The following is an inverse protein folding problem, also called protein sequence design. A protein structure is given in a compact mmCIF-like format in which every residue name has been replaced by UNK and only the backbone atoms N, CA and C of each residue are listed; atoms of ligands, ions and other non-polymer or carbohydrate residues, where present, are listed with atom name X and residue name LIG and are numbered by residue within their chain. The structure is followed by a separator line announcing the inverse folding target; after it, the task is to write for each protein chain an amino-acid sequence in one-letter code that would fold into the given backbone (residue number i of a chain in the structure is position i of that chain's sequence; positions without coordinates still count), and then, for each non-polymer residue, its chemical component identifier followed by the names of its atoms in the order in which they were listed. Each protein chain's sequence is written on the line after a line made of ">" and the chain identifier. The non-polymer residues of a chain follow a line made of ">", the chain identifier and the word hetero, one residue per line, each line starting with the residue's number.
data_IF_010663980254
#
_entry.id   IF_010663980254
#
_cell.length_a   1.000
_cell.length_b   1.000
_cell.length_c   1.000
_cell.angle_alpha   90.00
_cell.angle_beta   90.00
_cell.angle_gamma   90.00
#
_symmetry.space_group_name_H-M   'P 1'
#
loop_
_entity.id
_entity.type
_entity.pdbx_description
1 polymer ?
#
# COMPACT_ATOMS: atom_id res chain seq x y z
N UNK A 1 37.00 42.42 -31.44
CA UNK A 1 37.05 42.43 -30.19
C UNK A 1 35.98 43.09 -29.25
N UNK A 2 34.58 42.27 -28.93
CA UNK A 2 33.83 42.90 -27.77
C UNK A 2 33.14 41.37 -26.76
N UNK A 3 33.84 41.04 -26.06
CA UNK A 3 33.34 39.69 -25.39
C UNK A 3 32.27 40.04 -24.71
N UNK A 4 31.23 38.95 -24.56
CA UNK A 4 30.33 38.58 -23.89
C UNK A 4 29.78 39.57 -22.28
N UNK A 5 28.18 39.93 -22.08
CA UNK A 5 28.09 39.10 -20.83
C UNK A 5 26.25 39.03 -21.27
N UNK A 6 25.95 37.58 -21.40
CA UNK A 6 24.55 37.19 -21.03
C UNK A 6 24.68 37.64 -19.83
N UNK A 7 23.28 38.46 -18.82
CA UNK A 7 23.17 38.50 -17.83
C UNK A 7 22.88 36.60 -17.14
N UNK A 8 23.49 36.00 -16.17
CA UNK A 8 22.50 35.06 -15.23
C UNK A 8 21.07 35.55 -14.74
N UNK A 9 20.60 34.34 -15.28
CA UNK A 9 18.99 34.52 -14.69
C UNK A 9 18.79 34.41 -12.92
N UNK A 10 18.38 35.59 -12.11
CA UNK A 10 18.76 35.90 -11.02
C UNK A 10 18.15 34.38 -9.87
N UNK A 11 19.44 34.05 -9.18
CA UNK A 11 19.52 33.26 -8.79
C UNK A 11 18.50 33.08 -7.37
N UNK A 12 17.47 32.11 -7.48
CA UNK A 12 16.76 31.76 -6.38
C UNK A 12 16.88 31.55 -5.48
N UNK A 13 17.07 32.68 -4.00
CA UNK A 13 16.82 31.99 -2.87
C UNK A 13 16.44 30.80 -2.63
N UNK A 14 17.84 29.71 -2.10
CA UNK A 14 17.40 28.45 -1.64
C UNK A 14 16.44 28.55 0.34
N UNK A 15 15.48 27.63 0.14
CA UNK A 15 14.52 27.26 1.23
C UNK A 15 15.56 26.56 2.80
N UNK A 16 14.90 26.48 3.14
CA UNK A 16 15.45 25.96 4.30
C UNK A 16 14.39 25.02 5.18
N UNK A 17 14.37 24.21 6.07
CA UNK A 17 13.77 23.31 6.88
C UNK A 17 13.74 23.58 8.54
N UNK A 18 13.09 23.85 9.30
CA UNK A 18 12.98 24.14 10.58
C UNK A 18 11.42 23.07 11.18
N UNK A 19 12.13 22.44 12.06
CA UNK A 19 11.02 21.64 12.69
C UNK A 19 10.92 22.48 14.17
N UNK A 20 9.81 22.22 14.64
CA UNK A 20 9.01 22.90 15.76
C UNK A 20 8.69 21.72 16.30
N UNK A 21 9.65 21.34 17.71
CA UNK A 21 9.29 20.10 18.58
C UNK A 21 8.40 20.96 19.64
N UNK A 22 7.18 20.32 20.25
CA UNK A 22 6.21 21.37 19.92
C UNK A 22 6.07 20.63 22.47
N UNK A 23 6.78 19.67 22.25
CA UNK A 23 6.83 19.25 23.62
C UNK A 23 7.92 19.95 24.34
N UNK A 24 9.13 20.51 23.72
CA UNK A 24 10.02 21.53 23.84
C UNK A 24 9.69 22.94 23.66
N UNK A 25 9.00 23.19 22.59
CA UNK A 25 8.61 24.38 22.49
C UNK A 25 9.94 25.19 22.01
N UNK A 26 10.47 24.17 21.09
CA UNK A 26 11.74 25.06 20.47
C UNK A 26 12.01 23.98 18.85
N UNK A 27 12.56 25.48 18.46
CA UNK A 27 12.73 25.40 16.68
C UNK A 27 13.81 25.09 16.06
N UNK A 28 14.14 23.83 15.59
CA UNK A 28 15.90 23.56 15.11
C UNK A 28 15.66 23.75 13.70
N UNK A 29 17.08 23.40 12.94
CA UNK A 29 17.26 23.57 11.55
C UNK A 29 17.17 22.23 11.26
N UNK A 30 16.37 21.77 10.22
CA UNK A 30 17.31 20.36 9.85
C UNK A 30 18.75 20.44 8.95
N UNK A 31 19.45 19.14 9.61
CA UNK A 31 20.86 19.22 9.07
C UNK A 31 20.78 17.96 7.78
N UNK A 32 19.70 17.53 8.38
CA UNK A 32 19.66 15.75 7.51
C UNK A 32 18.69 14.81 7.90
N UNK A 33 19.00 13.86 7.54
CA UNK A 33 18.89 12.12 8.05
C UNK A 33 19.56 11.88 8.00
N UNK A 34 20.05 10.69 9.33
CA UNK A 34 21.07 9.79 10.06
C UNK A 34 20.53 8.42 9.03
N UNK A 35 21.63 7.28 9.28
CA UNK A 35 21.38 5.45 8.25
C UNK A 35 20.37 5.13 8.94
N UNK A 36 19.91 5.49 10.44
CA UNK A 36 18.90 4.78 10.88
C UNK A 36 17.42 5.74 10.66
N UNK A 37 17.90 6.68 9.97
CA UNK A 37 16.52 7.63 9.51
C UNK A 37 15.87 8.16 10.59
N UNK A 38 16.68 8.82 11.72
CA UNK A 38 16.45 9.76 12.51
C UNK A 38 16.97 11.27 12.38
N UNK A 39 15.76 12.40 12.56
CA UNK A 39 15.95 13.51 12.19
C UNK A 39 16.89 13.94 13.00
N UNK A 40 18.07 14.79 11.85
CA UNK A 40 19.73 15.50 12.50
C UNK A 40 18.93 17.39 12.43
N UNK A 41 19.12 17.74 13.87
CA UNK A 41 18.68 18.95 13.89
C UNK A 41 20.49 19.67 14.23
N UNK A 42 19.88 21.01 13.83
CA UNK A 42 21.27 22.04 14.40
C UNK A 42 20.62 23.41 14.52
N UNK A 43 21.17 24.63 15.65
CA UNK A 43 20.62 25.65 15.87
C UNK A 43 20.03 26.16 14.38
N UNK A 44 19.43 27.12 13.97
CA UNK A 44 18.98 27.64 13.20
C UNK A 44 19.56 29.21 12.81
N UNK A 45 21.13 29.29 13.24
CA UNK A 45 21.51 30.63 12.83
C UNK A 45 22.22 30.66 11.57
N UNK A 46 22.42 32.00 10.81
CA UNK A 46 22.74 32.40 10.26
C UNK A 46 24.23 31.82 9.51
N UNK A 47 24.42 31.17 8.40
CA UNK A 47 25.64 30.56 8.18
C UNK A 47 25.93 29.40 8.30
N UNK A 48 24.77 28.29 9.26
CA UNK A 48 24.68 27.07 9.52
C UNK A 48 25.08 26.27 8.34
N UNK A 49 25.15 24.74 8.74
CA UNK A 49 25.24 23.65 7.82
C UNK A 49 23.56 22.99 7.50
N UNK A 50 22.75 23.77 7.04
CA UNK A 50 21.76 23.11 6.81
C UNK A 50 21.37 22.35 5.67
N UNK A 51 20.25 21.89 5.81
CA UNK A 51 20.05 21.09 4.60
C UNK A 51 19.33 21.88 3.56
N UNK A 52 19.68 22.84 2.62
CA UNK A 52 19.19 24.03 1.55
C UNK A 52 18.41 22.90 0.78
N UNK A 53 17.46 23.57 0.20
CA UNK A 53 16.23 23.25 -0.34
C UNK A 53 15.96 24.12 -1.38
N UNK A 54 15.74 22.95 -2.53
CA UNK A 54 15.10 23.49 -3.94
C UNK A 54 13.78 23.31 -4.04
N UNK A 55 13.11 23.78 -4.10
CA UNK A 55 11.44 23.74 -3.82
C UNK A 55 10.96 22.64 -5.04
N UNK A 56 11.82 22.77 -6.28
CA UNK A 56 11.40 21.55 -7.29
C UNK A 56 12.28 20.46 -7.42
N UNK A 57 12.53 20.51 -5.97
CA UNK A 57 14.33 18.87 -6.25
C UNK A 57 13.29 17.59 -5.40
N UNK A 58 13.56 16.72 -5.84
CA UNK A 58 13.25 15.35 -5.43
C UNK A 58 13.94 15.02 -4.26
N UNK A 59 14.73 15.48 -3.77
CA UNK A 59 15.17 15.07 -2.55
C UNK A 59 14.90 15.58 -1.60
N UNK A 60 14.24 16.73 -1.73
CA UNK A 60 13.01 17.92 -0.27
C UNK A 60 12.12 17.04 -0.56
N UNK A 61 11.25 16.68 -1.60
CA UNK A 61 9.86 15.93 -1.70
C UNK A 61 9.84 14.43 -0.61
N UNK A 62 10.79 14.09 -0.78
CA UNK A 62 11.53 12.12 -0.29
C UNK A 62 11.40 12.49 0.98
N UNK A 63 12.42 13.93 1.77
CA UNK A 63 12.63 14.26 2.73
C UNK A 63 11.32 14.85 3.79
N UNK A 64 10.33 15.30 3.15
CA UNK A 64 9.01 15.70 3.55
C UNK A 64 8.30 14.95 3.63
N UNK A 65 8.08 13.79 2.63
CA UNK A 65 6.85 12.57 2.66
C UNK A 65 8.17 11.70 3.87
N UNK A 66 9.24 11.67 4.20
CA UNK A 66 9.50 10.45 5.16
C UNK A 66 9.03 11.02 6.56
N UNK A 67 9.58 12.24 6.99
CA UNK A 67 9.20 13.07 7.45
C UNK A 67 7.71 13.33 8.34
N UNK A 68 6.43 13.13 7.52
CA UNK A 68 5.14 13.03 7.86
C UNK A 68 5.06 11.82 8.25
N UNK A 69 5.71 10.32 7.68
CA UNK A 69 5.19 9.33 7.84
C UNK A 69 5.81 8.97 9.13
N UNK A 70 6.85 9.39 9.67
CA UNK A 70 7.78 9.01 10.68
C UNK A 70 7.79 9.43 12.18
N UNK A 71 6.85 11.01 12.18
CA UNK A 71 7.13 11.58 13.18
C UNK A 71 5.42 12.17 13.39
N UNK A 72 4.51 12.51 12.39
CA UNK A 72 3.77 12.91 12.69
C UNK A 72 2.56 12.60 13.77
N UNK A 73 2.66 11.12 14.14
CA UNK A 73 1.50 10.51 14.91
C UNK A 73 1.97 10.36 16.38
N UNK A 74 3.63 10.87 15.90
CA UNK A 74 4.05 10.13 17.64
C UNK A 74 4.73 10.94 18.37
N UNK A 75 5.68 12.37 17.38
CA UNK A 75 7.06 12.69 18.19
C UNK A 75 6.70 14.24 18.55
N UNK A 76 5.05 14.77 17.93
CA UNK A 76 4.76 15.98 18.24
C UNK A 76 5.37 17.08 17.75
N UNK A 77 5.95 16.68 16.48
CA UNK A 77 6.96 17.84 15.44
C UNK A 77 5.98 18.53 14.04
N UNK A 78 6.44 19.69 14.22
CA UNK A 78 5.67 20.43 12.72
C UNK A 78 7.14 21.28 11.92
N UNK A 79 6.57 21.03 10.86
CA UNK A 79 7.45 21.31 10.06
C UNK A 79 7.23 22.39 9.09
N UNK A 80 8.16 23.56 8.51
CA UNK A 80 8.45 24.82 8.40
C UNK A 80 9.08 25.00 7.03
N UNK A 81 9.06 25.77 5.86
CA UNK A 81 9.93 25.70 5.05
C UNK A 81 10.09 27.55 4.75
N UNK A 82 11.05 28.03 5.05
CA UNK A 82 11.68 29.38 5.63
C UNK A 82 12.94 29.80 4.13
N UNK A 83 13.06 30.82 3.86
CA UNK A 83 14.04 31.48 3.25
C UNK A 83 15.60 31.48 4.28
N UNK A 84 16.58 31.06 3.53
CA UNK A 84 18.00 30.54 4.45
C UNK A 84 18.15 31.72 5.10
N UNK A 85 18.21 32.75 4.76
CA UNK A 85 18.54 34.58 5.02
C UNK A 85 18.09 34.79 6.57
N UNK A 86 16.85 33.76 6.22
CA UNK A 86 15.34 34.39 7.24
C UNK A 86 15.23 33.45 8.03
N UNK A 87 15.65 32.16 8.40
CA UNK A 87 15.75 31.26 9.09
C UNK A 87 15.68 31.48 10.87
N UNK A 88 16.77 31.92 11.22
CA UNK A 88 16.77 32.11 12.40
C UNK A 88 15.35 33.45 13.33
N UNK A 89 15.59 34.38 11.82
CA UNK A 89 14.47 35.35 12.21
C UNK A 89 12.67 34.68 12.30
N UNK A 90 12.80 33.86 11.55
CA UNK A 90 11.62 33.10 11.52
C UNK A 90 11.53 31.79 12.68
N UNK A 91 12.29 31.18 12.76
CA UNK A 91 12.65 30.25 13.99
C UNK A 91 12.05 30.67 15.26
N UNK A 92 12.80 31.69 15.99
CA UNK A 92 11.91 32.77 16.75
C UNK A 92 10.59 32.88 16.57
N UNK A 93 10.07 34.01 15.66
CA UNK A 93 8.88 33.91 15.52
C UNK A 93 7.74 33.00 16.01
N UNK A 94 8.13 31.50 15.18
CA UNK A 94 7.51 30.43 15.21
C UNK A 94 7.57 30.24 16.84
N UNK A 95 8.37 29.72 17.66
CA UNK A 95 8.89 29.89 18.82
C UNK A 95 8.03 30.55 19.51
N UNK A 96 7.88 31.79 19.59
CA UNK A 96 7.24 33.26 20.20
C UNK A 96 6.11 32.56 19.93
N UNK A 97 5.09 32.39 19.08
CA UNK A 97 3.95 31.79 18.72
C UNK A 97 3.11 30.84 19.35
N UNK A 98 4.23 29.92 19.30
CA UNK A 98 4.31 28.58 20.15
C UNK A 98 4.08 28.81 21.40
N UNK A 99 4.51 29.81 22.06
CA UNK A 99 4.67 29.93 23.73
C UNK A 99 3.24 30.72 24.02
N UNK A 100 3.24 31.75 22.82
CA UNK A 100 2.31 32.81 23.23
C UNK A 100 1.16 33.21 21.74
N UNK A 101 0.39 32.24 21.93
CA UNK A 101 -0.64 32.46 20.89
C UNK A 101 -1.20 33.69 20.02
N UNK A 102 -1.15 34.04 18.70
CA UNK A 102 -1.34 35.74 18.19
C UNK A 102 -1.88 35.23 17.46
N UNK A 103 -3.00 35.83 16.88
CA UNK A 103 -3.54 35.49 15.38
C UNK A 103 -2.55 36.14 14.23
N UNK A 104 -1.92 37.37 14.34
CA UNK A 104 -0.89 37.31 13.42
C UNK A 104 0.14 36.12 13.30
N UNK A 105 0.43 36.20 14.27
CA UNK A 105 1.99 34.71 14.66
C UNK A 105 1.22 33.76 14.19
N UNK A 106 0.25 33.18 14.65
CA UNK A 106 -0.71 32.01 13.96
C UNK A 106 -0.47 31.68 12.47
N UNK A 107 -1.45 33.09 12.02
CA UNK A 107 -1.32 33.38 10.23
C UNK A 107 -0.21 33.15 9.95
N UNK A 108 1.22 33.61 10.17
CA UNK A 108 2.65 33.70 9.65
C UNK A 108 2.78 32.19 9.81
N UNK A 109 2.80 31.74 10.79
CA UNK A 109 3.38 30.11 11.66
C UNK A 109 2.25 29.01 9.93
N UNK A 110 0.74 29.57 9.68
CA UNK A 110 0.74 28.49 8.83
C UNK A 110 0.93 28.84 7.62
N UNK A 111 1.25 30.10 6.57
CA UNK A 111 2.08 30.12 5.98
C UNK A 111 3.66 29.92 5.28
N UNK A 112 4.34 29.66 6.29
CA UNK A 112 5.13 28.99 6.60
C UNK A 112 5.45 27.72 6.47
N UNK A 113 4.28 27.20 7.01
CA UNK A 113 4.22 25.42 7.17
C UNK A 113 4.15 24.86 5.75
N UNK A 114 4.89 23.72 6.06
CA UNK A 114 5.37 22.81 5.14
C UNK A 114 3.45 21.90 4.88
N UNK A 115 3.18 22.18 3.67
CA UNK A 115 1.62 21.26 3.50
C UNK A 115 2.18 20.31 3.34
N UNK A 116 1.29 19.40 4.55
CA UNK A 116 1.29 18.09 4.78
C UNK A 116 1.55 17.53 3.11
N UNK A 117 1.97 17.05 2.63
CA UNK A 117 1.90 15.84 0.92
C UNK A 117 1.27 15.31 1.47
N UNK A 118 -0.14 15.60 0.21
CA UNK A 118 -1.12 14.59 0.11
C UNK A 118 -0.40 13.21 -0.83
N UNK A 119 -0.34 12.50 0.91
CA UNK A 119 -0.07 10.94 0.90
C UNK A 119 -1.35 10.53 -0.31
N UNK A 120 -1.11 9.98 -1.38
CA UNK A 120 -2.05 8.99 -2.16
C UNK A 120 -1.63 7.95 -1.75
N UNK A 121 -1.57 7.54 0.28
CA UNK A 121 -2.21 6.94 1.04
C UNK A 121 -3.25 6.86 0.90
N UNK A 122 -3.97 6.12 0.07
CA UNK A 122 -5.65 5.76 0.49
C UNK A 122 -6.15 6.89 1.96
N UNK A 123 -7.00 8.01 1.44
CA UNK A 123 -7.20 8.77 2.59
C UNK A 123 -8.59 8.23 2.41
N UNK A 124 -8.74 7.11 3.49
CA UNK A 124 -10.06 6.65 4.07
C UNK A 124 -9.18 6.25 5.71
N UNK A 125 -9.03 6.89 6.68
CA UNK A 125 -9.37 6.20 8.03
C UNK A 125 -9.31 4.66 8.04
N UNK A 126 -9.54 3.87 9.54
CA UNK A 126 -10.11 2.95 9.25
C UNK A 126 -11.61 2.79 8.36
N UNK A 127 -11.83 1.71 7.79
CA UNK A 127 -13.09 1.40 7.43
C UNK A 127 -14.13 1.09 8.20
N UNK A 128 -13.51 0.62 9.57
CA UNK A 128 -14.15 0.16 10.86
C UNK A 128 -13.69 0.77 12.05
N UNK A 129 -14.80 1.05 12.68
CA UNK A 129 -14.09 1.65 14.41
C UNK A 129 -13.63 0.76 15.05
N UNK A 130 -12.11 0.30 15.63
CA UNK A 130 -12.01 -0.76 16.94
C UNK A 130 -12.77 -0.89 17.99
N UNK A 131 -13.43 0.45 18.07
CA UNK A 131 -14.15 0.17 19.18
C UNK A 131 -15.34 -0.15 19.35
N UNK A 132 -16.01 -0.59 17.81
CA UNK A 132 -17.10 -1.42 17.62
C UNK A 132 -17.20 -2.73 17.36
N UNK A 133 -15.75 -3.27 17.85
CA UNK A 133 -15.73 -4.82 17.39
C UNK A 133 -15.86 -5.74 18.53
N UNK A 134 -16.58 -7.05 18.93
CA UNK A 134 -16.53 -7.16 20.05
C UNK A 134 -15.53 -8.19 20.06
N UNK A 135 -14.20 -7.83 20.33
CA UNK A 135 -13.00 -8.43 20.75
C UNK A 135 -13.21 -9.47 21.91
N UNK A 136 -14.19 -9.04 22.47
CA UNK A 136 -14.49 -10.28 23.99
C UNK A 136 -14.51 -11.49 22.87
N UNK A 137 -15.84 -11.70 22.00
CA UNK A 137 -15.73 -13.29 21.80
C UNK A 137 -14.92 -13.67 20.36
N UNK A 138 -14.13 -12.61 19.96
CA UNK A 138 -12.75 -12.79 18.95
C UNK A 138 -11.74 -13.68 20.35
N UNK A 139 -11.87 -13.36 21.44
CA UNK A 139 -10.71 -13.47 22.16
C UNK A 139 -11.44 -15.36 21.94
N UNK A 140 -12.35 -15.41 22.37
CA UNK A 140 -13.13 -17.01 22.26
C UNK A 140 -12.69 -17.92 22.00
N UNK A 141 -12.51 -17.35 20.73
CA UNK A 141 -12.01 -17.92 19.44
C UNK A 141 -10.01 -17.91 19.12
N UNK A 142 -9.41 -17.62 20.04
CA UNK A 142 -7.87 -17.58 20.31
C UNK A 142 -7.57 -15.66 18.94
N UNK A 143 -8.44 -15.34 18.85
CA UNK A 143 -7.96 -14.02 18.12
C UNK A 143 -8.08 -12.81 19.18
N UNK A 144 -6.93 -12.04 18.97
CA UNK A 144 -7.28 -11.19 19.96
C UNK A 144 -6.55 -9.31 18.46
N UNK A 145 -6.75 -8.00 19.86
CA UNK A 145 -5.89 -7.33 18.80
C UNK A 145 -4.77 -7.27 19.15
N UNK A 146 -4.41 -7.98 19.79
CA UNK A 146 -2.56 -7.82 20.11
C UNK A 146 -1.99 -9.01 19.01
N UNK A 147 -2.93 -9.92 18.76
CA UNK A 147 -2.38 -10.98 17.66
C UNK A 147 -2.75 -10.12 16.52
N UNK A 148 -3.49 -9.66 16.26
CA UNK A 148 -3.22 -9.26 14.97
C UNK A 148 -2.18 -7.75 14.84
N UNK A 149 -1.84 -7.15 15.88
CA UNK A 149 -0.85 -6.33 15.65
C UNK A 149 0.83 -6.87 15.12
N UNK A 150 0.68 -8.02 16.29
CA UNK A 150 2.20 -8.66 16.37
C UNK A 150 2.04 -9.40 14.85
N UNK A 151 1.30 -9.71 14.08
CA UNK A 151 1.25 -10.17 12.60
C UNK A 151 1.38 -9.09 11.74
N UNK A 152 1.15 -7.91 11.70
CA UNK A 152 0.77 -6.68 11.03
C UNK A 152 -0.68 -6.70 10.48
N UNK A 153 -1.57 -7.70 10.79
CA UNK A 153 -2.86 -7.55 10.19
C UNK A 153 -3.64 -6.48 10.54
N UNK A 154 -3.72 -6.10 12.06
CA UNK A 154 -4.68 -5.30 12.69
C UNK A 154 -5.12 -4.20 11.57
N UNK A 155 -4.20 -3.04 10.85
CA UNK A 155 -4.49 -2.13 9.79
C UNK A 155 -4.83 -2.92 8.65
N UNK A 156 -4.84 -3.49 8.26
CA UNK A 156 -4.85 -4.07 6.73
C UNK A 156 -6.87 -4.84 7.71
N UNK A 157 -7.24 -4.97 8.26
CA UNK A 157 -8.59 -5.96 8.17
C UNK A 157 -9.33 -4.79 8.99
N UNK A 158 -8.95 -3.67 9.58
CA UNK A 158 -9.45 -2.53 9.79
C UNK A 158 -9.44 -1.76 8.63
N UNK A 159 -8.92 -1.57 7.54
CA UNK A 159 -9.39 -1.00 6.81
C UNK A 159 -9.99 -1.96 5.58
N UNK A 160 -10.52 -2.83 6.16
CA UNK A 160 -11.56 -3.82 5.14
C UNK A 160 -10.71 -4.93 4.35
N UNK A 161 -9.80 -4.85 4.35
CA UNK A 161 -9.23 -5.97 3.28
C UNK A 161 -9.36 -7.37 4.24
N UNK A 162 -8.94 -8.25 3.76
CA UNK A 162 -8.80 -9.42 4.50
C UNK A 162 -7.25 -10.19 5.18
N UNK A 163 -7.00 -10.48 5.83
CA UNK A 163 -6.05 -10.91 6.60
C UNK A 163 -4.94 -11.30 5.87
N UNK A 164 -3.26 -10.78 5.91
CA UNK A 164 -2.37 -11.78 4.74
C UNK A 164 -1.93 -13.49 6.05
N UNK A 165 -2.03 -13.09 7.04
CA UNK A 165 -2.17 -14.36 8.42
C UNK A 165 -3.04 -15.19 8.16
N UNK A 166 -2.80 -16.13 8.25
CA UNK A 166 -3.73 -17.43 8.92
C UNK A 166 -3.63 -17.62 10.48
N UNK A 167 -4.59 -17.61 11.32
CA UNK A 167 -4.98 -17.36 12.81
C UNK A 167 -5.56 -19.11 12.66
N UNK A 168 -4.91 -19.64 13.86
CA UNK A 168 -5.34 -21.26 14.14
C UNK A 168 -7.08 -20.66 15.40
N UNK A 169 -8.31 -21.12 15.11
CA UNK A 169 -9.20 -20.46 15.89
C UNK A 169 -9.42 -22.43 16.54
N UNK A 170 -10.30 -22.20 17.55
CA UNK A 170 -10.65 -23.25 18.48
C UNK A 170 -11.30 -22.77 19.68
N UNK A 171 -12.31 -23.53 20.25
CA UNK A 171 -13.27 -23.37 21.55
C UNK A 171 -14.92 -23.11 21.04
N UNK A 172 -15.37 -23.04 22.20
CA UNK A 172 -17.05 -23.00 22.35
C UNK A 172 -17.50 -21.94 21.99
N UNK A 173 -18.16 -21.90 20.51
CA UNK A 173 -19.20 -21.04 19.57
C UNK A 173 -20.42 -21.51 20.01
N UNK A 174 -21.50 -20.94 20.29
CA UNK A 174 -23.14 -20.71 20.42
C UNK A 174 -23.41 -22.53 20.50
N UNK A 175 -22.76 -22.91 21.59
CA UNK A 175 -23.08 -24.01 22.27
C UNK A 175 -22.13 -25.65 21.41
N UNK A 176 -21.61 -25.45 20.30
CA UNK A 176 -20.69 -26.23 19.65
C UNK A 176 -19.16 -26.13 20.19
N UNK A 177 -18.50 -27.33 20.30
CA UNK A 177 -17.07 -27.13 20.11
C UNK A 177 -16.41 -26.96 18.75
N UNK A 178 -15.31 -25.89 17.95
CA UNK A 178 -14.73 -25.80 17.04
C UNK A 178 -13.61 -26.21 17.14
N UNK A 179 -13.52 -27.45 16.51
CA UNK A 179 -11.57 -28.00 16.49
C UNK A 179 -10.93 -27.01 16.20
N UNK A 180 -9.61 -26.80 16.63
CA UNK A 180 -8.65 -26.07 15.92
C UNK A 180 -8.61 -26.10 14.12
N UNK A 181 -8.72 -24.98 13.66
CA UNK A 181 -8.70 -24.95 12.42
C UNK A 181 -8.10 -23.50 11.74
N UNK A 182 -7.50 -23.03 10.82
CA UNK A 182 -6.76 -22.08 10.51
C UNK A 182 -7.70 -21.20 9.41
N UNK A 183 -7.73 -20.21 9.81
CA UNK A 183 -8.43 -19.12 9.35
C UNK A 183 -8.07 -18.24 8.60
N UNK A 184 -8.64 -17.28 8.12
CA UNK A 184 -8.44 -16.06 7.80
C UNK A 184 -9.53 -14.69 7.67
N UNK A 185 -9.11 -13.79 8.62
CA UNK A 185 -9.66 -13.04 8.99
C UNK A 185 -10.29 -11.68 8.29
N UNK A 186 -11.70 -11.13 8.27
CA UNK A 186 -11.93 -9.92 7.45
C UNK A 186 -12.97 -9.24 8.35
N UNK A 187 -13.30 -8.29 8.44
CA UNK A 187 -14.42 -7.55 8.82
C UNK A 187 -15.06 -7.17 8.11
N UNK A 188 -16.59 -7.38 8.16
CA UNK A 188 -18.20 -6.29 7.33
C UNK A 188 -18.67 -5.88 8.28
N UNK A 189 -19.17 -4.48 7.81
CA UNK A 189 -20.34 -3.82 8.60
C UNK A 189 -22.26 -4.27 8.18
N UNK A 190 -22.43 -4.15 9.52
CA UNK A 190 -23.75 -5.36 9.11
C UNK A 190 -25.00 -3.65 8.65
N UNK A 191 -26.19 -4.22 8.49
CA UNK A 191 -27.42 -3.28 8.42
C UNK A 191 -27.39 -2.50 9.38
N UNK A 192 -27.06 -2.90 10.70
CA UNK A 192 -27.78 -1.91 12.03
C UNK A 192 -26.13 -1.47 12.19
N UNK A 193 -24.64 -1.27 11.56
CA UNK A 193 -23.91 -0.66 11.96
C UNK A 193 -22.84 -0.91 12.41
N UNK A 194 -23.28 -2.60 13.36
CA UNK A 194 -22.80 -3.41 13.91
C UNK A 194 -20.83 -4.19 12.79
N UNK A 195 -19.77 -3.88 13.73
CA UNK A 195 -18.97 -4.79 12.86
C UNK A 195 -19.02 -6.11 13.47
N UNK A 196 -18.63 -7.10 11.95
CA UNK A 196 -18.77 -8.38 12.42
C UNK A 196 -17.24 -9.17 12.02
N UNK A 197 -16.88 -9.49 12.67
CA UNK A 197 -15.40 -10.45 12.16
C UNK A 197 -15.99 -11.69 11.15
N UNK A 198 -15.64 -11.94 9.87
CA UNK A 198 -15.73 -12.90 9.19
C UNK A 198 -14.69 -14.00 9.18
N UNK A 199 -14.79 -15.36 9.57
CA UNK A 199 -13.93 -16.41 9.27
C UNK A 199 -13.68 -17.12 7.99
N UNK A 200 -12.38 -16.83 7.70
CA UNK A 200 -12.18 -17.49 6.24
C UNK A 200 -11.52 -18.92 6.20
N UNK A 201 -12.16 -19.91 6.49
CA UNK A 201 -11.68 -21.25 6.97
C UNK A 201 -11.13 -21.58 5.23
N UNK A 202 -9.66 -22.83 5.50
CA UNK A 202 -9.57 -23.62 3.96
C UNK A 202 -10.44 -24.40 4.00
N UNK A 203 -10.96 -23.81 2.47
CA UNK A 203 -11.99 -25.11 1.94
C UNK A 203 -11.03 -26.50 0.79
N UNK A 204 -10.85 -27.38 1.32
CA UNK A 204 -10.68 -28.92 0.27
C UNK A 204 -11.73 -29.22 -0.38
N UNK A 205 -11.94 -28.20 -0.91
CA UNK A 205 -12.59 -28.97 -2.18
C UNK A 205 -11.89 -29.17 -4.01
N UNK A 206 -11.15 -29.95 -3.81
CA UNK A 206 -10.82 -30.73 -5.15
C UNK A 206 -11.63 -29.86 -6.36
N UNK A 207 -13.22 -30.04 -6.49
CA UNK A 207 -14.16 -29.57 -7.80
C UNK A 207 -14.58 -28.14 -7.56
N UNK A 208 -14.03 -27.54 -6.79
CA UNK A 208 -13.95 -25.95 -6.60
C UNK A 208 -14.06 -25.03 -7.57
N UNK A 209 -13.10 -25.34 -8.54
CA UNK A 209 -13.26 -24.89 -9.76
C UNK A 209 -13.54 -25.43 -11.29
N UNK A 210 -14.33 -26.34 -10.86
CA UNK A 210 -15.33 -27.14 -11.40
C UNK A 210 -16.49 -26.78 -11.82
N UNK A 211 -17.08 -26.23 -10.82
CA UNK A 211 -18.37 -25.67 -10.52
C UNK A 211 -18.45 -24.20 -11.00
N UNK A 212 -19.75 -23.83 -11.48
CA UNK A 212 -19.76 -22.62 -12.08
C UNK A 212 -19.65 -21.62 -10.71
N UNK A 213 -18.70 -20.26 -10.61
CA UNK A 213 -18.73 -19.15 -9.92
C UNK A 213 -19.64 -18.55 -10.32
N UNK A 214 -20.90 -18.14 -9.63
CA UNK A 214 -22.12 -17.33 -10.18
C UNK A 214 -22.53 -17.29 -11.33
N UNK A 215 -22.54 -18.26 -12.25
CA UNK A 215 -22.91 -18.85 -13.36
C UNK A 215 -21.71 -18.80 -14.49
N UNK A 216 -20.71 -18.19 -13.99
CA UNK A 216 -19.41 -18.42 -14.95
C UNK A 216 -19.03 -19.79 -14.66
N UNK A 217 -18.91 -20.61 -15.81
CA UNK A 217 -17.71 -21.89 -15.79
C UNK A 217 -16.59 -21.42 -16.16
N UNK A 218 -15.71 -21.84 -15.39
CA UNK A 218 -14.01 -21.58 -15.88
C UNK A 218 -13.80 -22.82 -16.81
N UNK A 219 -12.99 -22.14 -17.72
CA UNK A 219 -11.93 -22.59 -18.74
C UNK A 219 -11.01 -23.51 -18.07
N UNK A 220 -10.83 -24.41 -18.48
CA UNK A 220 -9.11 -25.22 -18.29
C UNK A 220 -8.09 -24.24 -17.96
N UNK A 221 -8.17 -23.27 -19.08
CA UNK A 221 -6.87 -22.24 -19.02
C UNK A 221 -7.12 -21.38 -17.40
N UNK A 222 -8.42 -20.87 -17.30
CA UNK A 222 -8.55 -19.71 -15.91
C UNK A 222 -8.26 -20.97 -14.63
N UNK A 223 -8.56 -22.42 -14.45
CA UNK A 223 -8.58 -23.13 -13.89
C UNK A 223 -7.10 -23.05 -13.37
N UNK A 224 -6.09 -23.54 -14.59
CA UNK A 224 -4.96 -23.61 -14.21
C UNK A 224 -4.49 -21.95 -13.99
N UNK A 225 -4.69 -20.95 -14.26
CA UNK A 225 -4.34 -19.47 -13.61
C UNK A 225 -4.55 -19.49 -12.13
N UNK A 226 -6.05 -19.87 -11.45
CA UNK A 226 -6.36 -19.77 -10.63
C UNK A 226 -5.51 -20.82 -9.77
N UNK A 227 -5.12 -21.93 -10.27
CA UNK A 227 -4.52 -22.64 -9.36
C UNK A 227 -2.78 -22.34 -8.90
N UNK A 228 -2.06 -21.96 -10.30
CA UNK A 228 -1.12 -21.60 -10.40
C UNK A 228 -0.44 -20.13 -10.34
N UNK A 229 -1.42 -18.58 -10.62
CA UNK A 229 -1.12 -17.80 -10.22
C UNK A 229 -1.90 -17.41 -8.91
N UNK A 230 -3.35 -17.91 -8.65
CA UNK A 230 -4.38 -17.27 -7.91
C UNK A 230 -5.08 -16.10 -8.27
N UNK A 231 -5.09 -15.72 -9.87
CA UNK A 231 -5.69 -15.00 -10.21
C UNK A 231 -6.13 -15.56 -11.42
N UNK A 232 -7.57 -15.19 -11.60
CA UNK A 232 -8.25 -15.33 -13.76
C UNK A 232 -7.13 -15.71 -14.56
N UNK A 233 -6.52 -14.35 -14.65
CA UNK A 233 -5.53 -13.93 -15.37
C UNK A 233 -6.56 -13.13 -16.73
N UNK A 234 -7.64 -12.59 -16.59
CA UNK A 234 -8.83 -12.16 -17.35
C UNK A 234 -9.85 -11.35 -16.86
N UNK A 235 -10.96 -10.93 -17.68
CA UNK A 235 -12.57 -10.53 -16.89
C UNK A 235 -13.19 -12.02 -17.02
N UNK A 236 -14.40 -11.82 -16.11
CA UNK A 236 -15.38 -13.04 -16.31
C UNK A 236 -16.39 -11.90 -16.12
N UNK A 237 -17.84 -12.70 -16.86
CA UNK A 237 -18.91 -11.60 -16.47
C UNK A 237 -19.53 -12.88 -15.70
N UNK A 238 -19.81 -12.26 -13.80
CA UNK A 238 -20.80 -13.09 -13.38
C UNK A 238 -22.10 -12.03 -13.39
N UNK A 239 -22.74 -13.14 -12.81
CA UNK A 239 -24.11 -12.66 -12.21
C UNK A 239 -23.97 -11.99 -10.53
N UNK A 240 -24.30 -10.98 -10.44
CA UNK A 240 -23.89 -10.24 -8.83
C UNK A 240 -25.25 -10.78 -8.07
N UNK A 241 -24.26 -11.91 -6.89
CA UNK A 241 -25.21 -12.14 -5.69
C UNK A 241 -26.00 -10.70 -5.41
N UNK A 242 -25.69 -9.98 -5.29
CA UNK A 242 -26.70 -8.50 -4.46
C UNK A 242 -27.30 -8.18 -5.58
N UNK A 243 -27.20 -7.89 -6.42
CA UNK A 243 -27.79 -7.25 -7.62
C UNK A 243 -29.03 -7.89 -8.56
N UNK A 244 -28.36 -9.45 -8.93
CA UNK A 244 -28.94 -10.40 -10.34
C UNK A 244 -28.33 -10.13 -11.69
N UNK A 245 -27.68 -8.74 -11.53
CA UNK A 245 -27.38 -7.92 -12.56
C UNK A 245 -26.16 -8.79 -13.42
N UNK A 246 -25.92 -8.73 -14.69
CA UNK A 246 -24.54 -9.29 -14.93
C UNK A 246 -23.37 -8.40 -14.90
N UNK A 247 -22.40 -8.88 -14.44
CA UNK A 247 -21.33 -7.57 -14.12
C UNK A 247 -19.79 -8.24 -14.52
N UNK A 248 -18.67 -7.22 -15.12
CA UNK A 248 -17.28 -7.42 -15.51
C UNK A 248 -17.32 -7.66 -13.79
N UNK A 249 -16.00 -9.03 -13.67
CA UNK A 249 -14.96 -9.08 -12.73
C UNK A 249 -13.99 -9.98 -12.72
N UNK A 250 -12.76 -9.09 -11.83
CA UNK A 250 -11.40 -10.42 -11.68
C UNK A 250 -12.41 -11.24 -10.90
N UNK A 251 -11.59 -12.16 -10.64
CA UNK A 251 -11.45 -13.31 -9.94
C UNK A 251 -10.30 -13.61 -9.48
N UNK A 252 -10.33 -13.99 -8.10
CA UNK A 252 -9.28 -14.53 -7.66
C UNK A 252 -9.50 -15.74 -6.59
N UNK A 253 -8.44 -16.77 -6.22
CA UNK A 253 -8.38 -17.94 -5.58
C UNK A 253 -7.20 -17.42 -4.35
N UNK A 254 -7.83 -17.08 -3.09
CA UNK A 254 -7.26 -17.46 -2.45
C UNK A 254 -6.29 -18.25 -1.95
N UNK A 255 -4.99 -18.62 -1.87
CA UNK A 255 -3.75 -19.32 -2.12
C UNK A 255 -4.08 -20.10 -0.79
N UNK A 256 -4.34 -19.76 0.66
CA UNK A 256 -4.42 -20.63 1.63
C UNK A 256 -5.53 -20.99 1.65
N UNK A 257 -7.11 -19.67 1.71
CA UNK A 257 -7.91 -20.43 2.56
C UNK A 257 -8.95 -20.82 1.07
N UNK A 258 -8.56 -21.15 0.18
CA UNK A 258 -8.91 -21.55 -1.53
C UNK A 258 -10.29 -20.71 -1.79
N UNK A 259 -10.76 -19.68 -0.92
CA UNK A 259 -11.99 -19.28 -1.25
C UNK A 259 -11.91 -18.48 -2.44
N UNK A 260 -12.68 -18.59 -3.79
CA UNK A 260 -12.98 -17.65 -4.63
C UNK A 260 -13.49 -16.04 -3.85
N UNK A 261 -12.99 -15.08 -5.04
CA UNK A 261 -13.38 -13.88 -4.58
C UNK A 261 -13.43 -13.33 -5.75
N UNK A 262 -14.12 -12.11 -5.86
CA UNK A 262 -14.60 -11.31 -7.36
C UNK A 262 -14.86 -9.46 -6.88
N UNK A 263 -14.05 -9.32 -7.80
CA UNK A 263 -13.55 -7.23 -7.54
C UNK A 263 -14.51 -6.72 -8.92
N UNK A 264 -15.08 -5.91 -8.60
CA UNK A 264 -15.74 -5.00 -10.30
C UNK A 264 -14.43 -4.44 -11.17
N UNK A 265 -14.66 -5.48 -12.44
CA UNK A 265 -12.98 -4.50 -12.88
C UNK A 265 -13.58 -3.58 -13.61
N UNK A 266 -14.70 -3.02 -13.74
CA UNK A 266 -15.50 -1.41 -14.17
C UNK A 266 -15.59 -0.76 -13.45
N UNK A 267 -14.74 -1.12 -11.98
CA UNK A 267 -14.76 0.26 -10.72
C UNK A 267 -13.31 0.06 -10.41
N UNK A 268 -12.53 -0.72 -11.09
CA UNK A 268 -11.27 -0.66 -10.84
C UNK A 268 -10.36 0.56 -12.02
N UNK A 269 -9.27 1.23 -11.39
CA UNK A 269 -7.99 2.02 -12.63
C UNK A 269 -6.95 1.79 -12.22
N UNK A 270 -6.48 1.55 -13.26
CA UNK A 270 -4.95 1.39 -12.96
C UNK A 270 -3.91 2.42 -12.56
N UNK A 271 -3.31 2.47 -11.55
CA UNK A 271 -2.40 3.62 -11.00
C UNK A 271 -1.18 4.10 -11.96
N UNK A 272 -1.57 5.97 -11.96
CA UNK A 272 -0.25 6.21 -13.27
C UNK A 272 1.22 5.49 -12.97
N UNK A 273 1.81 5.40 -11.65
CA UNK A 273 2.60 5.13 -10.82
C UNK A 273 2.74 3.50 -10.05
N UNK A 274 3.25 3.24 -10.08
CA UNK A 274 3.99 2.02 -9.05
C UNK A 274 4.91 1.76 -8.75
N UNK A 275 5.11 2.13 -7.35
CA UNK A 275 6.63 1.87 -6.74
C UNK A 275 7.28 2.72 -7.00
N UNK A 276 7.40 3.80 -7.45
CA UNK A 276 8.12 5.38 -8.21
C UNK A 276 8.49 4.86 -9.73
N UNK A 277 7.83 3.64 -10.18
CA UNK A 277 7.50 3.67 -11.97
C UNK A 277 6.45 3.93 -12.42
N UNK A 278 6.63 4.91 -12.96
CA UNK A 278 5.59 5.40 -14.53
C UNK A 278 5.01 3.87 -15.48
N UNK A 279 3.39 3.56 -14.92
CA UNK A 279 2.88 2.40 -15.87
C UNK A 279 2.72 2.92 -17.25
N UNK A 280 3.32 2.06 -18.07
CA UNK A 280 2.54 2.74 -19.86
C UNK A 280 1.20 2.51 -19.88
N UNK A 281 0.73 2.63 -21.17
CA UNK A 281 -0.35 2.75 -21.52
C UNK A 281 -0.44 1.30 -21.85
N UNK A 282 0.42 0.25 -22.20
CA UNK A 282 0.38 -0.87 -22.33
C UNK A 282 0.13 -1.70 -21.08
N UNK A 283 1.07 -1.72 -20.60
CA UNK A 283 1.00 -2.19 -18.96
C UNK A 283 -0.73 -2.01 -18.16
N UNK A 284 -0.61 -0.54 -18.89
CA UNK A 284 -2.30 -0.10 -17.91
C UNK A 284 -3.16 -0.84 -18.59
N UNK A 285 -2.79 -1.10 -20.00
CA UNK A 285 -4.65 -2.00 -20.45
C UNK A 285 -4.00 -3.67 -19.85
N UNK A 286 -2.92 -4.01 -20.30
CA UNK A 286 -2.67 -5.62 -19.50
C UNK A 286 -3.41 -5.60 -18.21
N UNK A 287 -3.15 -4.71 -17.09
CA UNK A 287 -3.37 -4.90 -15.73
C UNK A 287 -5.04 -4.57 -15.93
N UNK A 288 -5.63 -3.83 -16.44
CA UNK A 288 -6.90 -3.63 -16.66
C UNK A 288 -7.71 -4.64 -17.49
N UNK A 289 -7.34 -5.29 -17.76
CA UNK A 289 -7.65 -6.66 -19.10
C UNK A 289 -7.09 -7.71 -17.84
N UNK A 290 -6.81 -7.50 -16.63
CA UNK A 290 -7.05 -8.48 -15.87
C UNK A 290 -5.25 -9.81 -16.22
N UNK A 291 -4.32 -8.69 -16.69
CA UNK A 291 -3.34 -10.01 -17.22
C UNK A 291 -2.17 -9.63 -16.02
N UNK A 292 -0.70 -10.76 -16.19
CA UNK A 292 0.13 -10.21 -14.99
C UNK A 292 1.28 -9.60 -16.00
N UNK A 293 1.48 -8.69 -15.60
CA UNK A 293 3.10 -7.90 -16.17
C UNK A 293 4.09 -7.47 -15.04
N UNK A 294 5.28 -7.70 -16.07
CA UNK A 294 6.05 -7.57 -15.49
C UNK A 294 6.40 -6.25 -15.14
N UNK A 295 6.69 -5.25 -14.28
CA UNK A 295 7.22 -4.43 -14.08
C UNK A 295 9.07 -4.45 -13.76
N UNK A 296 9.73 -3.63 -13.78
CA UNK A 296 11.28 -3.32 -13.72
C UNK A 296 11.50 -1.87 -12.98
N UNK A 297 12.59 -1.74 -12.69
CA UNK A 297 12.81 -1.07 -11.50
C UNK A 297 12.34 -0.03 -10.69
N UNK A 298 11.44 -1.03 -9.88
CA UNK A 298 10.51 -0.41 -8.92
C UNK A 298 11.31 -0.42 -7.68
N UNK A 299 10.63 0.76 -7.19
CA UNK A 299 11.64 0.99 -5.92
C UNK A 299 10.87 1.11 -5.13
N UNK A 300 11.26 0.38 -3.77
CA UNK A 300 10.50 -0.69 -2.47
C UNK A 300 11.50 0.79 -1.72
N UNK A 301 10.41 0.70 -0.70
CA UNK A 301 11.74 1.50 1.14
C UNK A 301 12.33 1.52 1.64
N UNK A 302 12.88 -0.08 1.36
CA UNK A 302 14.24 -0.08 1.48
C UNK A 302 15.53 0.42 0.37
N UNK A 303 15.46 1.62 -0.57
CA UNK A 303 16.35 2.15 -1.11
C UNK A 303 16.44 1.17 -2.53
N UNK A 304 15.77 -0.10 -2.88
CA UNK A 304 16.53 -1.67 -3.63
C UNK A 304 15.41 -1.07 -5.08
N UNK A 305 16.44 -1.25 -6.37
CA UNK A 305 15.52 -1.23 -7.07
C UNK A 305 15.41 -2.84 -7.60
N UNK A 306 14.13 -3.05 -8.35
CA UNK A 306 13.92 -5.27 -8.19
C UNK A 306 12.97 -5.09 -9.65
N UNK A 307 12.62 -6.34 -10.23
CA UNK A 307 11.38 -6.30 -10.69
C UNK A 307 10.75 -7.26 -10.36
N UNK A 308 9.52 -6.92 -10.76
CA UNK A 308 8.43 -7.79 -10.24
C UNK A 308 7.46 -8.33 -11.54
N UNK A 309 6.31 -9.41 -11.43
CA UNK A 309 5.32 -9.39 -11.79
C UNK A 309 4.21 -8.85 -10.76
N UNK A 310 3.37 -7.81 -11.28
CA UNK A 310 2.01 -7.72 -10.42
C UNK A 310 0.53 -8.19 -11.43
N UNK A 311 -0.36 -8.40 -10.68
CA UNK A 311 -1.61 -8.93 -11.28
C UNK A 311 -2.29 -7.90 -10.89
N UNK A 312 -3.70 -7.85 -10.87
CA UNK A 312 -5.12 -7.57 -10.10
C UNK A 312 -5.25 -8.80 -9.46
N UNK A 313 -5.99 -8.85 -8.02
CA UNK A 313 -6.02 -9.90 -7.83
C UNK A 313 -7.34 -9.08 -6.21
N UNK A 314 -8.44 -10.26 -7.02
CA UNK A 314 -10.10 -9.96 -6.13
C UNK A 314 -9.69 -9.61 -4.36
N UNK A 315 -8.87 -11.10 -4.06
CA UNK A 315 -8.59 -11.26 -2.67
C UNK A 315 -7.77 -10.08 -2.18
N UNK A 316 -7.01 -8.98 -2.82
CA UNK A 316 -6.14 -8.19 -2.49
C UNK A 316 -6.80 -6.56 -2.56
N UNK A 317 -7.90 -7.27 -3.26
CA UNK A 317 -8.94 -5.62 -4.19
C UNK A 317 -8.17 -4.78 -5.15
N UNK A 318 -6.95 -5.14 -5.23
CA UNK A 318 -5.85 -4.55 -6.10
C UNK A 318 -4.95 -5.33 -6.39
N UNK A 319 -3.89 -4.30 -7.01
CA UNK A 319 -2.78 -5.20 -7.30
C UNK A 319 -1.52 -6.28 -6.25
N UNK A 320 -1.44 -6.93 -6.37
CA UNK A 320 -0.67 -7.67 -6.16
C UNK A 320 0.71 -8.14 -6.37
N UNK A 321 1.61 -8.40 -5.83
CA UNK A 321 3.35 -9.11 -6.21
C UNK A 321 2.99 -10.40 -6.72
N UNK A 322 3.31 -10.78 -7.46
CA UNK A 322 2.89 -12.75 -7.77
C UNK A 322 4.27 -13.11 -6.59
N UNK A 323 3.77 -14.06 -5.74
CA UNK A 323 5.25 -14.96 -5.16
C UNK A 323 5.79 -15.99 -6.65
N UNK A 324 7.01 -16.14 -5.84
CA UNK A 324 7.88 -17.05 -6.88
C UNK A 324 7.23 -17.84 -7.62
N UNK A 325 6.57 -18.84 -6.93
CA UNK A 325 5.36 -19.62 -7.56
C UNK A 325 4.80 -19.81 -8.83
N UNK A 326 3.92 -18.52 -8.50
CA UNK A 326 3.21 -17.39 -9.62
C UNK A 326 3.87 -17.39 -10.67
N UNK A 327 5.28 -17.02 -10.54
CA UNK A 327 6.25 -16.55 -11.49
C UNK A 327 6.56 -17.56 -12.36
N UNK A 328 7.38 -18.76 -11.87
CA UNK A 328 7.29 -19.91 -12.20
C UNK A 328 6.64 -20.33 -13.42
N UNK A 329 5.48 -20.42 -13.23
CA UNK A 329 4.10 -20.97 -13.51
C UNK A 329 3.81 -20.17 -14.62
N UNK A 330 3.87 -18.90 -14.61
CA UNK A 330 3.73 -18.28 -15.72
C UNK A 330 5.10 -17.96 -16.93
N UNK A 331 6.22 -18.83 -16.13
CA UNK A 331 7.65 -18.70 -17.53
C UNK A 331 7.47 -19.77 -17.85
N UNK A 332 6.60 -21.12 -17.53
CA UNK A 332 6.38 -22.68 -18.04
C UNK A 332 5.01 -22.70 -19.26
N UNK A 333 4.43 -21.31 -18.90
CA UNK A 333 3.60 -21.42 -19.56
C UNK A 333 3.84 -20.52 -21.24
N UNK A 334 4.95 -19.35 -21.15
CA UNK A 334 5.37 -19.06 -21.75
C UNK A 334 6.75 -20.11 -22.78
N UNK A 335 6.91 -20.92 -22.54
CA UNK A 335 7.83 -21.76 -23.62
C UNK A 335 7.22 -22.05 -24.92
N UNK A 336 7.85 -21.83 -25.82
CA UNK A 336 7.59 -22.36 -27.12
C UNK A 336 7.35 -23.96 -27.27
N UNK A 337 5.96 -24.35 -27.77
CA UNK A 337 6.26 -26.04 -27.46
C UNK A 337 6.63 -26.57 -29.02
N UNK A 338 8.17 -26.46 -28.54
CA UNK A 338 9.38 -27.11 -29.61
C UNK A 338 10.26 -28.26 -28.49
N UNK A 339 9.79 -29.05 -28.16
CA UNK A 339 10.33 -30.10 -27.74
C UNK A 339 10.14 -31.19 -27.02
N UNK A 340 8.72 -32.02 -27.74
CA UNK A 340 8.10 -32.68 -27.38
C UNK A 340 7.82 -33.87 -28.92
N UNK A 341 8.52 -33.98 -29.63
CA UNK A 341 8.21 -35.52 -30.61
C UNK A 341 10.20 -35.54 -30.80
N UNK A 342 10.92 -35.99 -30.07
CA UNK A 342 12.09 -36.32 -30.32
C UNK A 342 12.58 -37.98 -29.15
N UNK A 343 11.49 -38.70 -29.32
CA UNK A 343 11.47 -39.70 -28.37
C UNK A 343 10.75 -40.83 -28.53
N UNK A 344 10.56 -41.13 -29.04
CA UNK A 344 9.57 -42.47 -29.51
C UNK A 344 10.05 -43.43 -30.63
N UNK A 345 10.71 -43.92 -30.32
CA UNK A 345 11.39 -45.56 -30.91
C UNK A 345 10.67 -46.31 -32.66
N UNK A 346 11.97 -45.98 -33.08
CA UNK A 346 12.02 -46.88 -34.32
C UNK A 346 12.93 -48.00 -34.14
N UNK A 347 12.03 -49.31 -33.13
CA UNK A 347 12.80 -50.40 -32.83
C UNK A 347 12.17 -51.15 -33.95
N UNK A 348 12.85 -51.91 -35.04
CA UNK A 348 12.41 -52.57 -36.20
C UNK A 348 13.82 -53.48 -36.48
N UNK A 349 13.39 -54.86 -36.13
CA UNK A 349 14.87 -55.37 -36.91
C UNK A 349 15.23 -56.50 -36.32
#
# INVERSE_FOLDING_TARGET
>A
MANRMTLPAEGQEKDVLLVLDKQQGKVSAVKGIDKEGNLQTVPPTQGGEFMQVDKNSDVFSNFISNFFRKYQDTSGLELFSVKASQAEQDAKAIEDNHRNPTPEGGKRAEMLRVPKPDFHEFKQGYRFDPAKIDWENLKKVGITADTLKNTKDFDRVMRGYKSRNTYTVSGTVGGFYLKPTDVKLSFYQAKDGTVVPKLHGVQQDEKLLQRPFHEHGFTKQEQGNLQGTGNLGGIAEIKDPKSGEQIPVFVSRDRYTHELEYMRADKWKCPDTICGVKVSPEQKAAFEAGQAVKMENLQFRDGTKRSAYLQISAVERGLEFLPRSAVQFLQQGQQPVEQQVAGLKDGKG
#
